data_IF_966366952607
#
_entry.id   IF_966366952607
#
_cell.length_a   1.000
_cell.length_b   1.000
_cell.length_c   1.000
_cell.angle_alpha   90.00
_cell.angle_beta   90.00
_cell.angle_gamma   90.00
#
_symmetry.space_group_name_H-M   'P 1'
#
loop_
_entity.id
_entity.type
_entity.pdbx_description
1 polymer ?
#
# COMPACT_ATOMS: atom_id res chain seq x y z
N UNK A 1 -47.98 27.60 51.82
CA UNK A 1 -47.13 26.23 51.70
C UNK A 1 -47.25 26.14 50.43
N UNK A 2 -47.22 26.29 48.80
CA UNK A 2 -47.58 25.23 47.81
C UNK A 2 -46.29 25.53 47.01
N UNK A 3 -45.10 25.02 46.81
CA UNK A 3 -43.97 24.82 46.39
C UNK A 3 -44.48 23.99 45.05
N UNK A 4 -44.33 24.84 43.79
CA UNK A 4 -44.70 24.64 42.47
C UNK A 4 -43.27 23.42 42.06
N UNK A 5 -43.27 22.05 42.07
CA UNK A 5 -42.13 21.34 41.42
C UNK A 5 -42.18 21.36 39.55
N UNK A 6 -41.51 22.64 39.54
CA UNK A 6 -41.03 22.49 37.96
C UNK A 6 -41.29 20.76 37.41
N UNK A 7 -41.98 20.21 36.69
CA UNK A 7 -41.26 19.04 35.79
C UNK A 7 -40.90 19.09 34.70
N UNK A 8 -39.54 19.09 34.57
CA UNK A 8 -38.58 18.73 33.19
C UNK A 8 -39.25 17.98 32.93
N UNK A 9 -40.04 18.37 31.92
CA UNK A 9 -40.57 17.66 30.51
C UNK A 9 -39.28 17.15 29.99
N UNK A 10 -38.66 15.86 30.26
CA UNK A 10 -37.55 14.69 29.25
C UNK A 10 -38.94 14.46 28.01
N UNK A 11 -38.47 15.53 27.07
CA UNK A 11 -39.17 15.08 25.52
C UNK A 11 -38.56 13.48 25.44
N UNK A 12 -39.81 12.60 25.67
CA UNK A 12 -39.33 11.48 25.05
C UNK A 12 -39.36 11.34 23.29
N UNK A 13 -38.19 10.63 23.32
CA UNK A 13 -37.61 11.05 21.73
C UNK A 13 -38.62 10.03 21.16
N UNK A 14 -39.60 10.42 19.83
CA UNK A 14 -40.00 9.51 19.35
C UNK A 14 -39.59 8.56 18.38
N UNK A 15 -40.02 7.15 19.22
CA UNK A 15 -39.06 6.11 17.88
C UNK A 15 -39.12 6.14 16.65
N UNK A 16 -40.11 6.79 15.73
CA UNK A 16 -39.80 7.19 14.89
C UNK A 16 -38.49 8.10 14.32
N UNK A 17 -38.11 8.97 15.36
CA UNK A 17 -36.74 9.76 15.27
C UNK A 17 -35.66 9.51 15.55
N UNK A 18 -35.88 8.12 16.39
CA UNK A 18 -34.88 7.06 16.79
C UNK A 18 -34.52 6.46 14.90
N UNK A 19 -35.12 5.72 14.91
CA UNK A 19 -35.54 4.69 13.67
C UNK A 19 -34.72 5.67 12.66
N UNK A 20 -35.40 6.71 12.04
CA UNK A 20 -34.45 7.63 11.67
C UNK A 20 -33.33 7.98 11.76
N UNK A 21 -32.86 8.23 12.77
CA UNK A 21 -31.37 8.27 13.04
C UNK A 21 -30.50 7.55 12.92
N UNK A 22 -30.92 6.22 13.21
CA UNK A 22 -30.56 4.92 13.14
C UNK A 22 -30.36 4.17 11.38
N UNK A 23 -31.42 4.51 10.68
CA UNK A 23 -31.14 4.49 9.44
C UNK A 23 -30.19 6.00 8.76
N UNK A 24 -29.88 6.73 9.20
CA UNK A 24 -29.15 7.59 8.50
C UNK A 24 -27.77 7.45 9.20
N UNK A 25 -27.16 6.94 10.07
CA UNK A 25 -26.11 6.86 10.68
C UNK A 25 -25.81 5.50 9.69
N UNK A 26 -26.53 4.38 9.90
CA UNK A 26 -26.48 3.28 8.96
C UNK A 26 -25.74 3.57 7.17
N UNK A 27 -26.27 4.12 6.93
CA UNK A 27 -26.29 4.51 4.71
C UNK A 27 -24.56 5.17 5.58
N UNK A 28 -24.67 6.31 6.04
CA UNK A 28 -23.24 7.22 6.83
C UNK A 28 -21.88 6.16 6.96
N UNK A 29 -22.93 5.21 7.71
CA UNK A 29 -21.27 4.04 8.03
C UNK A 29 -20.46 2.96 6.86
N UNK A 30 -21.75 2.84 5.84
CA UNK A 30 -21.43 1.96 4.78
C UNK A 30 -20.70 3.30 3.71
N UNK A 31 -20.84 4.53 3.80
CA UNK A 31 -19.86 5.33 2.46
C UNK A 31 -18.80 5.81 3.20
N UNK A 32 -18.81 6.09 4.48
CA UNK A 32 -17.20 5.87 5.48
C UNK A 32 -16.44 5.00 5.39
N UNK A 33 -16.87 3.65 5.37
CA UNK A 33 -15.86 2.27 5.44
C UNK A 33 -15.28 2.38 4.20
N UNK A 34 -16.42 2.41 2.95
CA UNK A 34 -15.32 2.29 1.46
C UNK A 34 -14.81 3.46 1.66
N UNK A 35 -15.02 4.64 1.98
CA UNK A 35 -13.78 6.01 1.17
C UNK A 35 -12.64 5.48 2.19
N UNK A 36 -12.54 5.05 3.39
CA UNK A 36 -11.62 4.95 4.37
C UNK A 36 -10.75 3.63 3.39
N UNK A 37 -11.20 2.42 3.24
CA UNK A 37 -10.22 1.25 2.48
C UNK A 37 -9.78 1.78 1.22
N UNK A 38 -10.72 2.58 0.29
CA UNK A 38 -9.47 3.19 -0.89
C UNK A 38 -8.94 4.31 -0.21
N UNK A 39 -8.99 4.65 0.73
CA UNK A 39 -7.76 6.17 0.96
C UNK A 39 -6.32 5.12 1.70
N UNK A 40 -6.81 4.33 2.09
CA UNK A 40 -5.34 3.55 3.16
C UNK A 40 -4.76 2.88 1.50
N UNK A 41 -5.67 2.42 0.78
CA UNK A 41 -5.00 1.88 -0.43
C UNK A 41 -4.26 2.67 -1.19
N UNK A 42 -4.66 3.55 -1.07
CA UNK A 42 -3.69 4.90 -2.05
C UNK A 42 -2.98 5.43 -1.25
N UNK A 43 -2.49 5.67 0.03
CA UNK A 43 -1.34 5.74 0.52
C UNK A 43 -0.44 4.39 1.19
N UNK A 44 -1.08 2.96 0.97
CA UNK A 44 -0.28 1.85 0.98
C UNK A 44 0.50 2.13 -0.27
N UNK A 45 -0.17 1.79 -1.45
CA UNK A 45 0.56 2.27 -2.93
C UNK A 45 1.78 3.47 -3.01
N UNK A 46 1.09 4.46 -2.23
CA UNK A 46 2.35 5.46 -2.54
C UNK A 46 3.25 5.19 -1.51
N UNK A 47 3.37 4.62 -0.66
CA UNK A 47 4.72 3.96 0.78
C UNK A 47 5.29 3.15 -0.38
N UNK A 48 4.70 1.91 -0.55
CA UNK A 48 5.54 0.86 -1.29
C UNK A 48 6.13 0.95 -2.86
N UNK A 49 5.33 2.35 -3.71
CA UNK A 49 5.80 3.20 -4.40
C UNK A 49 7.47 3.80 -4.08
N UNK A 50 7.34 4.77 -3.13
CA UNK A 50 8.56 5.50 -2.96
C UNK A 50 9.70 4.29 -2.10
N UNK A 51 9.28 3.11 -1.37
CA UNK A 51 9.79 2.08 -1.17
C UNK A 51 10.92 1.46 -2.27
N UNK A 52 9.99 0.99 -3.15
CA UNK A 52 10.39 0.60 -4.18
C UNK A 52 11.81 1.04 -5.46
N UNK A 53 11.15 2.89 -5.18
CA UNK A 53 11.58 3.67 -5.98
C UNK A 53 13.29 4.17 -5.66
N UNK A 54 13.38 4.49 -4.06
CA UNK A 54 14.63 4.24 -2.97
C UNK A 54 15.72 2.88 -3.32
N UNK A 55 14.82 2.15 -3.39
CA UNK A 55 15.55 0.92 -3.65
C UNK A 55 16.51 0.86 -4.82
N UNK A 56 15.55 1.17 -6.09
CA UNK A 56 16.05 1.19 -7.27
C UNK A 56 17.04 2.25 -7.55
N UNK A 57 17.13 2.68 -7.07
CA UNK A 57 17.88 4.19 -6.35
C UNK A 57 19.47 3.54 -5.91
N UNK A 58 18.93 2.79 -4.85
CA UNK A 58 20.40 2.51 -4.25
C UNK A 58 20.61 1.52 -4.96
N UNK A 59 20.16 0.57 -5.54
CA UNK A 59 20.73 -0.53 -6.56
C UNK A 59 21.25 0.04 -7.91
N UNK A 60 21.12 0.86 -8.32
CA UNK A 60 21.72 2.07 -9.72
C UNK A 60 22.87 2.32 -8.71
N UNK A 61 22.97 2.99 -7.77
CA UNK A 61 24.60 3.61 -7.04
C UNK A 61 25.20 2.52 -6.56
N UNK A 62 24.93 1.37 -6.52
CA UNK A 62 25.72 0.51 -5.79
C UNK A 62 26.32 -0.22 -7.27
N UNK A 63 25.73 -0.40 -8.24
CA UNK A 63 26.08 -0.72 -9.45
C UNK A 63 26.91 0.19 -10.29
N UNK A 64 26.41 1.21 -9.99
CA UNK A 64 27.85 2.51 -10.44
C UNK A 64 29.08 2.92 -9.79
N UNK A 65 29.12 2.38 -8.59
CA UNK A 65 30.05 2.08 -7.39
C UNK A 65 31.23 1.01 -8.21
N UNK A 66 30.41 -0.16 -8.34
CA UNK A 66 30.82 -1.51 -8.83
C UNK A 66 31.76 -1.24 -10.41
N UNK A 67 30.54 -0.64 -11.08
CA UNK A 67 31.56 -0.02 -12.23
C UNK A 67 32.86 0.78 -12.30
N UNK A 68 33.19 1.97 -11.16
CA UNK A 68 34.06 2.07 -11.43
C UNK A 68 35.21 1.84 -10.58
N UNK A 69 35.23 1.17 -9.45
CA UNK A 69 36.52 0.44 -8.41
C UNK A 69 36.33 -0.77 -8.61
N UNK A 70 35.43 -1.84 -9.44
CA UNK A 70 35.28 -3.34 -9.23
C UNK A 70 35.11 -3.67 -7.74
N UNK A 71 34.03 -4.02 -7.31
CA UNK A 71 33.34 -4.65 -6.15
C UNK A 71 32.98 -5.82 -6.39
N UNK A 72 33.74 -6.84 -5.85
CA UNK A 72 33.43 -8.33 -5.91
C UNK A 72 32.38 -8.83 -4.98
N UNK A 73 31.42 -8.16 -4.42
CA UNK A 73 30.38 -8.43 -3.50
C UNK A 73 28.94 -7.56 -3.78
N UNK A 74 29.28 -7.24 -5.25
CA UNK A 74 27.78 -6.37 -5.89
C UNK A 74 26.54 -7.11 -5.94
N UNK A 75 26.78 -8.52 -6.22
CA UNK A 75 25.37 -9.28 -6.50
C UNK A 75 25.17 -9.68 -4.87
N UNK A 76 25.54 -10.30 -3.69
CA UNK A 76 25.13 -10.30 -2.66
C UNK A 76 24.80 -8.88 -1.96
N UNK A 77 25.38 -7.40 -2.19
CA UNK A 77 24.69 -6.53 -1.76
C UNK A 77 23.27 -6.42 -2.63
N UNK A 78 22.98 -6.62 -3.77
CA UNK A 78 21.70 -6.61 -4.12
C UNK A 78 20.55 -7.23 -3.81
N UNK A 79 21.32 -8.48 -3.67
CA UNK A 79 20.24 -9.23 -2.74
C UNK A 79 19.84 -8.81 -1.30
N UNK A 80 20.72 -8.29 -0.53
CA UNK A 80 20.77 -7.92 0.85
C UNK A 80 19.84 -6.40 0.25
N UNK A 81 19.95 -5.66 -0.60
CA UNK A 81 18.92 -4.92 -0.50
C UNK A 81 17.44 -4.66 -1.00
N UNK A 82 17.78 -5.86 -1.97
CA UNK A 82 15.89 -6.19 -2.06
C UNK A 82 15.41 -7.20 -0.93
N UNK A 83 16.25 -7.76 -0.42
CA UNK A 83 16.05 -8.66 0.96
C UNK A 83 15.18 -7.73 2.11
N UNK A 84 15.92 -6.54 2.37
CA UNK A 84 15.32 -5.32 3.68
C UNK A 84 14.11 -4.65 3.12
N UNK A 85 13.62 -5.08 1.63
CA UNK A 85 12.10 -4.71 1.11
C UNK A 85 10.91 -5.71 2.48
N UNK A 86 11.64 -6.88 2.07
CA UNK A 86 10.57 -7.97 2.95
C UNK A 86 9.82 -7.08 4.17
N UNK A 87 8.53 -7.35 4.44
CA UNK A 87 8.17 -7.31 5.22
C UNK A 87 6.56 -8.11 5.20
N UNK A 88 6.07 -8.79 5.85
CA UNK A 88 4.87 -9.47 6.39
C UNK A 88 3.92 -8.21 6.64
N UNK A 89 3.52 -7.43 6.50
CA UNK A 89 2.31 -6.28 6.54
C UNK A 89 1.50 -6.39 4.93
N UNK A 90 0.31 -6.53 5.48
CA UNK A 90 -0.63 -6.24 4.85
C UNK A 90 -0.20 -5.16 3.98
N UNK A 91 0.02 -3.67 4.29
CA UNK A 91 1.34 -3.23 3.11
C UNK A 91 2.77 -3.23 3.47
N UNK A 92 3.17 -4.56 2.26
CA UNK A 92 4.45 -4.41 2.78
C UNK A 92 4.88 -5.04 0.34
N UNK A 93 6.45 -5.44 1.04
CA UNK A 93 6.99 -6.23 -0.13
C UNK A 93 6.95 -7.74 0.66
N UNK A 94 6.79 -8.89 -0.20
CA UNK A 94 7.28 -10.11 0.02
C UNK A 94 8.63 -10.40 -0.81
N UNK A 95 9.84 -10.64 -0.84
CA UNK A 95 11.18 -10.53 -1.79
C UNK A 95 11.13 -12.65 -1.62
N UNK A 96 10.88 -12.95 -2.82
CA UNK A 96 11.42 -14.11 -3.03
C UNK A 96 12.67 -14.16 -3.70
N UNK A 97 13.57 -14.62 -3.46
CA UNK A 97 14.80 -15.29 -3.79
C UNK A 97 15.37 -16.20 -5.18
N UNK A 98 14.30 -17.40 -4.84
CA UNK A 98 14.39 -18.48 -5.69
C UNK A 98 13.27 -19.13 -5.93
N UNK A 99 13.18 -19.75 -7.42
CA UNK A 99 13.92 -20.39 -7.99
C UNK A 99 14.60 -18.88 -8.88
N UNK A 100 14.05 -17.94 -9.49
CA UNK A 100 14.35 -16.76 -9.80
C UNK A 100 13.92 -15.31 -8.61
N UNK A 101 14.36 -14.33 -8.71
CA UNK A 101 13.89 -13.21 -7.67
C UNK A 101 12.54 -12.51 -7.81
N UNK A 102 11.44 -12.43 -7.23
CA UNK A 102 10.40 -11.78 -6.94
C UNK A 102 9.82 -11.21 -5.75
N UNK A 103 9.81 -10.06 -6.60
CA UNK A 103 9.11 -9.41 -5.34
C UNK A 103 7.33 -8.77 -5.34
N UNK A 104 6.67 -9.36 -4.86
CA UNK A 104 5.37 -9.20 -4.63
C UNK A 104 4.68 -7.93 -3.46
N UNK A 105 4.18 -6.56 -3.82
CA UNK A 105 3.65 -6.31 -3.24
C UNK A 105 2.42 -6.32 -2.61
N UNK A 106 2.07 -6.38 -1.17
CA UNK A 106 0.77 -6.50 -0.50
C UNK A 106 0.17 -5.49 -0.57
N UNK A 107 -0.86 -5.49 -0.77
CA UNK A 107 -1.92 -4.07 -0.75
C UNK A 107 -3.22 -4.55 -0.22
N UNK A 108 -3.41 -4.46 1.07
CA UNK A 108 -4.74 -5.20 1.69
C UNK A 108 -4.43 -6.52 1.21
N UNK A 109 -5.78 -6.86 0.71
CA UNK A 109 -6.14 -7.90 -0.05
C UNK A 109 -5.80 -8.32 -1.30
N UNK A 110 -5.00 -7.25 -2.08
CA UNK A 110 -4.78 -7.19 -3.24
C UNK A 110 -2.93 -7.28 -3.48
N UNK A 111 -2.68 -8.23 -4.76
CA UNK A 111 -1.37 -8.40 -4.68
C UNK A 111 -0.92 -7.96 -5.89
N UNK A 112 0.10 -7.02 -5.91
CA UNK A 112 1.01 -6.62 -7.26
C UNK A 112 2.83 -7.31 -7.39
N UNK A 113 2.55 -8.31 -8.47
CA UNK A 113 4.06 -9.17 -8.79
C UNK A 113 4.71 -8.22 -9.45
N UNK A 114 5.94 -8.39 -9.09
CA UNK A 114 6.91 -7.70 -9.92
C UNK A 114 7.82 -8.85 -10.20
N UNK A 115 8.33 -8.58 -11.76
CA UNK A 115 9.67 -9.30 -12.50
C UNK A 115 10.16 -8.55 -12.15
N UNK A 116 11.56 -9.39 -11.71
CA UNK A 116 13.45 -8.77 -11.36
C UNK A 116 14.25 -8.93 -12.78
N UNK A 117 14.77 -8.31 -13.63
CA UNK A 117 15.42 -8.46 -14.76
C UNK A 117 16.94 -7.77 -14.92
N UNK A 118 18.05 -8.74 -14.89
CA UNK A 118 18.26 -9.98 -15.05
C UNK A 118 17.88 -10.46 -13.51
N UNK A 119 17.58 -11.84 -13.83
CA UNK A 119 17.48 -12.73 -12.34
C UNK A 119 18.88 -12.99 -11.54
N UNK A 120 19.39 -12.93 -12.63
CA UNK A 120 21.14 -13.25 -11.38
C UNK A 120 21.86 -12.22 -10.59
N UNK A 121 21.20 -10.52 -10.92
CA UNK A 121 21.52 -9.66 -10.18
C UNK A 121 23.21 -8.91 -10.64
N UNK A 122 23.50 -9.67 -11.63
CA UNK A 122 25.16 -9.05 -12.34
C UNK A 122 25.32 -8.02 -12.70
N UNK A 123 24.14 -7.54 -13.25
CA UNK A 123 23.90 -5.80 -13.56
C UNK A 123 22.65 -5.04 -13.28
N UNK A 124 23.26 -3.95 -13.27
CA UNK A 124 21.43 -3.43 -12.77
C UNK A 124 20.20 -4.00 -12.94
N UNK A 125 19.21 -4.45 -11.93
CA UNK A 125 18.17 -5.33 -12.39
C UNK A 125 16.95 -4.12 -12.92
N UNK A 126 15.94 -3.97 -13.50
CA UNK A 126 14.90 -3.71 -13.92
C UNK A 126 13.95 -4.41 -12.75
N UNK A 127 13.04 -3.65 -12.17
CA UNK A 127 12.20 -4.04 -11.72
C UNK A 127 10.61 -3.71 -12.36
N UNK A 128 9.49 -4.45 -12.57
CA UNK A 128 8.77 -4.17 -13.73
C UNK A 128 7.64 -5.01 -13.31
N UNK A 129 6.50 -4.61 -13.56
CA UNK A 129 4.65 -5.43 -13.50
C UNK A 129 4.66 -5.05 -14.71
N UNK A 130 3.50 -6.54 -15.03
CA UNK A 130 2.80 -6.60 -16.12
C UNK A 130 2.19 -5.20 -16.36
N UNK A 131 2.04 -3.88 -17.49
CA UNK A 131 1.00 -2.80 -17.64
C UNK A 131 0.25 -2.85 -18.13
N UNK A 132 -0.16 -4.51 -18.39
CA UNK A 132 -2.01 -4.38 -18.30
C UNK A 132 -2.53 -4.54 -17.92
N UNK A 133 -1.88 -5.27 -15.84
CA UNK A 133 -2.67 -4.82 -14.87
C UNK A 133 -3.30 -3.81 -14.34
N UNK A 134 -4.20 -3.41 -13.80
CA UNK A 134 -5.03 -2.22 -13.29
C UNK A 134 -3.98 -1.39 -12.43
N UNK A 135 -3.75 -2.04 -11.29
CA UNK A 135 -2.94 -2.21 -10.29
C UNK A 135 -1.49 -1.77 -10.67
N UNK A 136 -1.13 -2.23 -11.66
CA UNK A 136 0.68 -1.89 -11.93
C UNK A 136 0.56 -0.83 -12.88
N UNK A 137 -0.47 -0.22 -13.57
CA UNK A 137 -0.77 0.86 -14.17
C UNK A 137 -0.70 2.11 -12.75
N UNK A 138 -1.48 1.63 -11.84
CA UNK A 138 -2.00 2.81 -10.72
C UNK A 138 -1.03 3.09 -9.93
N UNK A 139 0.20 2.32 -9.49
CA UNK A 139 1.28 1.97 -9.09
C UNK A 139 2.57 2.86 -9.26
N UNK A 140 2.55 2.72 -11.54
CA UNK A 140 3.54 3.34 -11.58
C UNK A 140 3.21 5.34 -12.41
N UNK A 141 1.46 5.56 -11.63
CA UNK A 141 0.72 6.66 -12.06
C UNK A 141 1.04 6.87 -13.41
N UNK A 142 0.89 5.65 -14.23
CA UNK A 142 0.05 6.30 -15.59
C UNK A 142 -1.35 5.86 -15.59
N UNK A 143 -2.09 6.75 -15.09
CA UNK A 143 -3.54 7.21 -15.20
C UNK A 143 -3.94 6.94 -17.01
N UNK A 144 -4.57 5.90 -17.15
CA UNK A 144 -5.15 6.31 -18.43
C UNK A 144 -6.18 7.46 -18.05
N UNK A 145 -6.06 8.74 -18.43
CA UNK A 145 -7.14 9.58 -18.90
C UNK A 145 -8.21 8.81 -19.18
N UNK A 146 -9.13 8.43 -18.96
CA UNK A 146 -10.34 8.46 -19.75
C UNK A 146 -11.62 9.49 -19.91
#
# INVERSE_FOLDING_TARGET
MFQTHSFNTYKAFSALELLFVIMILGILSIIATNTFKTHQQKTCLKHLKTQLFLTQEHLSMLYLRDFLHTNPNTTLQAYNLLNKLHSQKTCGFVFESAPSPRLIAHIQDTKLVFTIQPSDLKTNPRIFCNLNAPLCKEFFGRKLNK
#
